data_IF_369745199602
#
_entry.id   IF_369745199602
#
_cell.length_a   1.000
_cell.length_b   1.000
_cell.length_c   1.000
_cell.angle_alpha   90.00
_cell.angle_beta   90.00
_cell.angle_gamma   90.00
#
_symmetry.space_group_name_H-M   'P 1'
#
loop_
_entity.id
_entity.type
_entity.pdbx_description
1 polymer ?
#
# COMPACT_ATOMS: atom_id res chain seq x y z
N UNK A 1 5.06 -15.04 2.23
CA UNK A 1 4.35 -15.43 3.36
C UNK A 1 3.15 -16.36 3.86
N UNK A 2 2.91 -17.10 4.82
CA UNK A 2 2.24 -17.89 4.51
C UNK A 2 1.39 -17.65 5.98
N UNK A 3 0.55 -17.50 6.15
CA UNK A 3 -0.47 -17.21 7.73
C UNK A 3 -1.17 -17.55 8.19
N UNK A 4 -0.91 -18.34 9.45
CA UNK A 4 -2.35 -19.08 10.30
C UNK A 4 -2.94 -17.95 11.26
N UNK A 5 -4.22 -18.47 11.68
CA UNK A 5 -4.33 -17.83 12.64
C UNK A 5 -4.32 -18.89 13.79
N UNK A 6 -3.61 -18.59 15.14
CA UNK A 6 -3.31 -19.35 16.68
C UNK A 6 -4.67 -19.11 17.81
N UNK A 7 -4.98 -20.06 18.11
CA UNK A 7 -6.07 -19.42 19.24
C UNK A 7 -5.31 -20.11 20.41
N UNK A 8 -5.15 -19.25 21.25
CA UNK A 8 -4.18 -20.09 22.37
C UNK A 8 -5.83 -19.97 23.82
N UNK A 9 -5.09 -20.58 24.70
CA UNK A 9 -6.13 -20.51 25.71
C UNK A 9 -6.45 -18.61 26.08
N UNK A 10 -7.67 -18.96 26.54
CA UNK A 10 -8.19 -17.69 27.63
C UNK A 10 -8.68 -16.54 26.70
N UNK A 11 -8.75 -17.24 25.12
CA UNK A 11 -9.43 -16.37 24.25
C UNK A 11 -8.35 -15.58 23.04
N UNK A 12 -7.15 -15.68 23.55
CA UNK A 12 -5.83 -15.03 22.95
C UNK A 12 -5.82 -15.54 21.66
N UNK A 13 -5.70 -14.68 20.37
CA UNK A 13 -5.36 -15.02 19.22
C UNK A 13 -3.77 -14.19 19.09
N UNK A 14 -3.61 -14.88 17.77
CA UNK A 14 -2.41 -14.56 17.47
C UNK A 14 -2.31 -14.69 15.75
N UNK A 15 -1.33 -14.62 14.68
CA UNK A 15 -1.04 -14.60 13.53
C UNK A 15 0.18 -15.61 13.52
N UNK A 16 0.62 -16.81 13.50
CA UNK A 16 1.85 -17.80 13.25
C UNK A 16 2.27 -17.12 11.40
N UNK A 17 2.80 -16.14 11.49
CA UNK A 17 3.72 -15.90 10.14
C UNK A 17 5.34 -16.89 9.97
N UNK A 18 4.78 -17.85 8.70
CA UNK A 18 6.32 -18.23 8.06
C UNK A 18 6.50 -17.51 7.39
N UNK A 19 7.87 -16.73 7.54
CA UNK A 19 8.35 -15.85 6.28
C UNK A 19 8.34 -16.49 5.27
N UNK A 20 8.54 -15.70 3.96
CA UNK A 20 9.42 -16.26 2.50
C UNK A 20 10.66 -16.74 2.79
N UNK A 21 11.05 -17.51 2.27
CA UNK A 21 12.51 -17.89 2.51
C UNK A 21 13.49 -16.54 1.65
N UNK A 22 13.17 -15.98 0.87
CA UNK A 22 13.80 -15.24 0.31
C UNK A 22 13.67 -13.34 0.45
N UNK A 23 13.09 -13.90 2.08
CA UNK A 23 13.09 -12.46 2.23
C UNK A 23 13.86 -12.13 3.17
N UNK A 24 14.91 -10.89 3.08
CA UNK A 24 16.37 -10.40 4.02
C UNK A 24 15.74 -10.98 5.41
N UNK A 25 16.68 -11.01 6.27
CA UNK A 25 16.69 -10.77 7.50
C UNK A 25 16.49 -9.18 8.08
N UNK A 26 17.53 -8.81 7.47
CA UNK A 26 17.47 -7.32 7.48
C UNK A 26 15.69 -6.43 7.40
N UNK A 27 14.72 -7.08 6.16
CA UNK A 27 13.88 -6.34 6.31
C UNK A 27 12.88 -6.69 7.37
N UNK A 28 13.12 -8.00 7.89
CA UNK A 28 12.30 -8.42 9.02
C UNK A 28 12.11 -7.67 10.29
N UNK A 29 13.59 -7.42 10.76
CA UNK A 29 14.20 -6.70 11.20
C UNK A 29 13.79 -5.12 11.43
N UNK A 30 13.37 -4.61 10.40
CA UNK A 30 13.10 -3.16 10.30
C UNK A 30 11.81 -3.16 10.37
N UNK A 31 10.94 -4.19 10.17
CA UNK A 31 9.41 -4.50 10.37
C UNK A 31 8.96 -4.39 11.74
N UNK A 32 10.14 -5.12 12.71
CA UNK A 32 9.76 -5.53 13.72
C UNK A 32 10.54 -4.10 14.51
N UNK A 33 11.38 -3.24 14.47
CA UNK A 33 11.77 -1.77 15.07
C UNK A 33 10.73 -0.46 14.28
N UNK A 34 10.43 -0.66 13.37
CA UNK A 34 9.72 -0.04 12.63
C UNK A 34 7.90 0.03 13.60
N UNK A 35 7.14 -1.25 13.92
CA UNK A 35 6.43 -1.44 14.40
C UNK A 35 6.04 -0.48 16.04
N UNK A 36 7.47 -1.59 16.41
CA UNK A 36 7.97 -0.67 17.62
C UNK A 36 8.01 0.56 17.96
N UNK A 37 8.67 1.50 16.79
CA UNK A 37 9.17 3.10 17.21
C UNK A 37 7.27 3.41 16.90
N UNK A 38 6.48 3.30 15.54
CA UNK A 38 5.35 3.83 15.67
C UNK A 38 4.45 3.01 16.52
N UNK A 39 4.27 2.22 17.42
CA UNK A 39 3.85 1.92 18.39
C UNK A 39 4.08 2.92 20.00
N UNK A 40 5.17 3.20 19.96
CA UNK A 40 5.68 4.61 20.67
C UNK A 40 4.71 5.61 20.94
N UNK A 41 4.36 6.04 19.76
CA UNK A 41 3.97 7.21 19.88
C UNK A 41 2.45 6.79 19.82
N UNK A 42 1.15 8.13 20.01
CA UNK A 42 0.20 8.35 20.08
C UNK A 42 -0.80 7.97 19.05
N UNK A 43 -0.91 6.69 18.49
CA UNK A 43 -1.69 6.40 17.69
C UNK A 43 -3.04 6.13 17.76
N UNK A 44 -3.69 6.64 16.80
CA UNK A 44 -5.64 6.27 17.07
C UNK A 44 -5.91 5.17 16.39
N UNK A 45 -4.86 4.12 16.32
CA UNK A 45 -5.35 2.51 16.18
C UNK A 45 -4.26 1.84 16.29
N UNK A 46 -4.09 0.52 16.09
CA UNK A 46 -3.21 -0.76 16.45
C UNK A 46 -2.33 -1.06 15.33
N UNK A 47 -1.56 -0.92 15.99
CA UNK A 47 -0.31 -1.89 15.54
C UNK A 47 0.18 -3.54 15.81
N UNK A 48 0.10 -4.78 14.51
CA UNK A 48 0.25 -6.01 15.03
C UNK A 48 1.50 -6.04 15.87
N UNK A 49 1.79 -6.38 17.17
CA UNK A 49 3.26 -6.19 17.86
C UNK A 49 3.73 -7.74 17.38
N UNK A 50 4.78 -7.81 17.21
CA UNK A 50 5.62 -8.62 16.85
C UNK A 50 6.10 -9.62 18.52
N UNK A 51 5.90 -10.99 18.80
CA UNK A 51 6.12 -11.75 19.94
C UNK A 51 7.07 -12.16 19.81
N UNK A 52 8.12 -11.37 20.78
CA UNK A 52 9.67 -12.61 20.98
C UNK A 52 9.76 -13.89 21.39
N UNK A 53 10.42 -14.74 20.91
CA UNK A 53 10.20 -16.11 21.79
C UNK A 53 10.87 -16.43 22.91
N UNK A 54 11.24 -17.74 23.39
CA UNK A 54 12.12 -17.45 24.87
C UNK A 54 13.39 -17.10 24.98
N UNK A 55 14.03 -17.11 23.58
CA UNK A 55 15.47 -16.97 23.43
C UNK A 55 15.51 -15.14 23.55
N UNK A 56 14.66 -14.52 23.33
CA UNK A 56 14.21 -13.35 22.87
C UNK A 56 14.52 -12.86 21.74
N UNK A 57 14.00 -13.61 20.53
CA UNK A 57 14.40 -13.00 19.32
C UNK A 57 12.93 -13.16 18.67
N UNK A 58 13.11 -12.17 17.69
CA UNK A 58 11.86 -12.01 16.69
C UNK A 58 11.18 -13.30 15.80
N UNK A 59 12.21 -13.83 15.77
CA UNK A 59 12.02 -15.34 14.39
C UNK A 59 12.65 -16.65 15.49
N UNK A 60 12.15 -17.24 15.14
CA UNK A 60 12.04 -19.10 15.30
C UNK A 60 12.59 -19.68 14.00
N UNK A 61 13.74 -20.55 13.92
CA UNK A 61 13.55 -21.24 12.82
C UNK A 61 12.87 -22.74 13.36
N UNK A 62 12.11 -23.06 12.13
CA UNK A 62 11.03 -24.22 11.84
C UNK A 62 11.80 -25.07 11.13
N UNK A 63 11.85 -26.37 11.10
CA UNK A 63 11.70 -27.63 9.99
C UNK A 63 10.14 -27.52 9.94
N UNK A 64 10.18 -27.42 8.48
CA UNK A 64 8.85 -28.00 7.53
C UNK A 64 9.23 -29.57 7.07
N UNK A 65 8.09 -29.75 6.09
CA UNK A 65 8.60 -31.38 5.70
C UNK A 65 9.46 -31.01 4.69
N UNK A 66 10.42 -32.34 4.53
CA UNK A 66 11.41 -32.82 4.18
C UNK A 66 13.24 -32.13 4.21
N UNK A 67 13.04 -31.28 5.73
CA UNK A 67 13.91 -30.56 5.94
C UNK A 67 14.47 -29.74 5.45
N UNK A 68 13.74 -29.03 4.84
CA UNK A 68 13.44 -27.17 4.34
C UNK A 68 13.58 -26.53 6.00
N UNK A 69 14.87 -25.50 6.42
CA UNK A 69 14.61 -25.07 7.11
C UNK A 69 13.78 -23.58 7.43
N UNK A 70 12.40 -23.15 7.51
CA UNK A 70 11.80 -21.80 7.42
C UNK A 70 11.89 -20.90 8.88
N UNK A 71 11.91 -19.66 8.82
CA UNK A 71 11.58 -18.66 9.86
C UNK A 71 10.48 -18.25 9.78
N UNK A 72 9.97 -18.77 11.09
CA UNK A 72 8.51 -17.94 11.61
C UNK A 72 8.37 -17.51 12.82
N UNK A 73 7.27 -16.62 12.62
CA UNK A 73 7.49 -15.64 13.89
C UNK A 73 5.75 -15.10 14.25
N UNK A 74 5.45 -14.89 15.44
CA UNK A 74 4.16 -14.83 16.20
C UNK A 74 3.87 -13.70 16.17
N UNK A 75 2.68 -13.51 15.79
CA UNK A 75 2.60 -11.49 15.95
C UNK A 75 0.63 -11.87 16.23
N UNK A 76 1.16 -10.31 17.23
CA UNK A 76 -0.48 -10.38 18.26
C UNK A 76 -1.69 -10.13 17.16
N UNK A 77 -2.73 -10.45 16.94
CA UNK A 77 -3.84 -10.43 16.55
C UNK A 77 -4.73 -9.15 16.48
N UNK A 78 -5.09 -8.62 15.56
CA UNK A 78 -5.80 -7.32 16.28
C UNK A 78 -7.21 -7.53 15.62
N UNK A 79 -8.40 -7.60 16.61
CA UNK A 79 -9.35 -7.90 15.94
C UNK A 79 -10.46 -6.59 15.32
N UNK A 80 -10.64 -7.18 14.49
CA UNK A 80 -11.09 -5.89 12.99
C UNK A 80 -11.38 -6.71 11.99
N UNK A 81 -12.37 -6.63 10.80
CA UNK A 81 -12.83 -7.34 10.22
C UNK A 81 -11.49 -5.91 8.60
N UNK A 82 -10.86 -6.89 7.53
CA UNK A 82 -10.57 -6.36 6.73
C UNK A 82 -11.48 -5.19 6.00
N UNK A 83 -10.69 -3.79 5.52
CA UNK A 83 -11.83 -3.20 4.79
C UNK A 83 -12.33 -3.29 3.03
N UNK A 84 -11.30 -4.14 2.21
CA UNK A 84 -11.95 -4.86 1.71
C UNK A 84 -12.90 -5.74 1.26
N UNK A 85 -13.42 -6.08 2.88
CA UNK A 85 -13.97 -7.19 2.83
C UNK A 85 -15.45 -6.46 3.13
N UNK A 86 -15.97 -5.20 2.95
CA UNK A 86 -17.06 -4.37 3.00
C UNK A 86 -17.16 -3.82 1.70
N UNK A 87 -18.75 -4.12 1.55
CA UNK A 87 -19.41 -3.85 0.30
C UNK A 87 -20.03 -1.89 0.06
N UNK A 88 -19.98 -1.57 1.36
CA UNK A 88 -20.31 -0.22 1.60
C UNK A 88 -19.11 1.04 2.55
N UNK A 89 -18.40 2.01 1.59
CA UNK A 89 -17.66 2.36 1.97
C UNK A 89 -17.59 4.05 2.19
N UNK A 90 -18.49 4.59 3.29
CA UNK A 90 -18.65 5.27 3.80
C UNK A 90 -18.03 6.55 3.84
N UNK A 91 -18.47 7.48 3.39
CA UNK A 91 -17.59 9.47 3.58
C UNK A 91 -16.32 8.80 5.06
N UNK A 92 -17.48 8.47 6.09
CA UNK A 92 -16.66 8.88 7.34
C UNK A 92 -15.52 7.53 7.26
N UNK A 93 -16.14 6.61 6.98
CA UNK A 93 -14.50 5.38 6.59
C UNK A 93 -13.85 5.59 6.04
N UNK A 94 -13.68 6.86 4.75
CA UNK A 94 -13.12 6.68 4.09
C UNK A 94 -11.95 8.33 4.43
N UNK A 95 -12.43 9.32 5.45
CA UNK A 95 -12.20 10.72 6.38
C UNK A 95 -11.23 9.44 7.17
N UNK A 96 -11.31 8.34 7.75
CA UNK A 96 -10.97 7.87 8.91
C UNK A 96 -9.14 7.33 8.35
N UNK A 97 -9.66 6.43 7.20
CA UNK A 97 -8.39 6.07 6.45
C UNK A 97 -7.92 7.09 6.00
N UNK A 98 -8.00 8.45 5.63
CA UNK A 98 -7.31 9.65 5.50
C UNK A 98 -6.57 10.02 6.67
N UNK A 99 -7.14 10.03 7.80
CA UNK A 99 -6.70 10.49 8.62
C UNK A 99 -5.55 9.13 9.46
N UNK A 100 -5.55 7.76 9.48
CA UNK A 100 -4.85 7.05 10.66
C UNK A 100 -3.50 6.97 9.01
N UNK A 101 -4.06 7.12 7.61
CA UNK A 101 -2.25 6.87 6.80
C UNK A 101 -1.45 7.82 7.48
N UNK A 102 -2.42 9.22 7.79
CA UNK A 102 -1.65 10.66 8.19
C UNK A 102 -1.03 10.54 9.65
N UNK A 103 -1.63 9.80 10.29
CA UNK A 103 -1.00 9.57 11.98
C UNK A 103 0.40 8.99 11.89
N UNK A 104 0.11 7.73 11.05
CA UNK A 104 0.97 6.87 10.81
C UNK A 104 2.30 7.56 10.04
N UNK A 105 2.52 8.00 8.84
CA UNK A 105 3.60 9.10 8.46
C UNK A 105 4.01 9.69 9.33
N UNK A 106 3.37 10.76 10.47
CA UNK A 106 3.57 11.36 11.25
C UNK A 106 4.69 10.17 12.24
N UNK A 107 4.22 9.73 12.92
CA UNK A 107 4.96 8.47 13.33
C UNK A 107 6.16 8.18 13.10
N UNK A 108 6.38 7.93 11.77
CA UNK A 108 7.31 7.29 11.12
C UNK A 108 8.65 9.07 10.91
N UNK A 109 8.28 10.38 10.89
CA UNK A 109 9.06 11.06 10.37
C UNK A 109 10.50 11.01 10.73
N UNK A 110 10.39 10.50 12.38
CA UNK A 110 11.75 10.59 13.20
C UNK A 110 12.64 9.31 12.65
N UNK A 111 11.72 7.78 12.15
CA UNK A 111 12.18 6.67 11.74
C UNK A 111 12.97 6.66 10.60
N UNK A 112 14.25 5.72 10.72
CA UNK A 112 14.77 5.66 9.69
C UNK A 112 15.82 3.86 9.45
N UNK A 113 15.92 3.41 8.66
CA UNK A 113 16.66 2.04 8.61
C UNK A 113 17.17 1.77 7.73
N UNK A 114 18.31 1.04 7.56
CA UNK A 114 18.80 0.81 6.19
C UNK A 114 18.27 0.34 4.93
N UNK A 115 17.84 -0.78 5.66
CA UNK A 115 16.70 -1.69 5.23
C UNK A 115 15.48 -0.84 4.14
N UNK A 116 15.24 -0.13 4.61
CA UNK A 116 14.05 0.74 3.86
C UNK A 116 14.78 1.24 2.97
N UNK A 117 15.43 1.73 2.28
CA UNK A 117 16.47 2.14 1.17
C UNK A 117 16.95 1.05 0.45
N UNK A 118 15.86 0.35 -0.53
CA UNK A 118 15.49 -0.52 -0.99
C UNK A 118 15.04 -0.43 -2.32
N UNK A 119 15.28 -1.05 -3.60
CA UNK A 119 14.02 -1.10 -4.92
C UNK A 119 12.89 -2.09 -4.31
N UNK A 120 12.06 -2.07 -4.77
CA UNK A 120 11.63 -3.40 -5.12
C UNK A 120 10.23 -3.11 -5.77
N UNK A 121 9.52 -4.41 -6.34
CA UNK A 121 8.45 -4.55 -7.46
C UNK A 121 7.41 -3.48 -7.10
N UNK A 122 6.67 -3.52 -6.51
CA UNK A 122 5.57 -1.95 -5.78
C UNK A 122 6.02 -0.68 -5.25
N UNK A 123 7.82 -0.73 -5.72
CA UNK A 123 7.99 0.66 -5.37
C UNK A 123 7.02 1.55 -6.55
N UNK A 124 6.76 2.93 -6.23
CA UNK A 124 5.50 3.69 -7.04
C UNK A 124 6.46 4.59 -7.40
N UNK A 125 7.53 5.18 -6.54
CA UNK A 125 8.53 6.05 -6.77
C UNK A 125 9.47 5.76 -8.14
N UNK A 126 9.56 4.78 -8.39
CA UNK A 126 9.90 4.01 -9.32
C UNK A 126 9.25 2.86 -10.55
N UNK A 127 7.45 3.54 -10.88
CA UNK A 127 6.96 2.57 -11.42
C UNK A 127 7.31 2.79 -13.05
N UNK A 128 7.93 3.58 -13.28
CA UNK A 128 8.50 3.49 -14.87
C UNK A 128 9.06 1.85 -14.88
N UNK A 129 10.09 1.34 -13.79
CA UNK A 129 10.69 0.19 -14.09
C UNK A 129 9.77 -1.09 -15.10
N UNK A 130 7.97 -0.73 -14.99
CA UNK A 130 7.45 -1.83 -15.39
C UNK A 130 7.00 -1.23 -16.71
N UNK A 131 7.76 -0.45 -17.65
CA UNK A 131 7.10 0.07 -18.42
C UNK A 131 7.60 -1.22 -20.24
N UNK A 132 8.34 -1.50 -19.69
CA UNK A 132 8.83 -2.85 -20.58
C UNK A 132 7.89 -3.51 -20.73
N UNK A 133 6.93 -3.70 -19.28
CA UNK A 133 5.58 -4.84 -19.59
C UNK A 133 4.95 -4.31 -20.46
N UNK A 134 4.99 -3.49 -20.77
CA UNK A 134 3.38 -3.02 -22.35
C UNK A 134 3.73 -4.16 -23.49
N UNK A 135 4.48 -4.75 -23.45
CA UNK A 135 4.71 -5.93 -24.93
C UNK A 135 3.68 -6.81 -24.44
N UNK A 136 3.12 -7.17 -22.73
CA UNK A 136 2.52 -8.14 -22.83
C UNK A 136 1.19 -8.01 -22.88
N UNK A 137 0.89 -6.72 -23.13
CA UNK A 137 -0.32 -6.04 -23.50
C UNK A 137 -0.92 -6.90 -24.69
N UNK A 138 -1.83 -7.66 -25.18
CA UNK A 138 -1.98 -8.00 -26.73
C UNK A 138 -3.05 -6.98 -27.48
N UNK A 139 -3.74 -6.63 -26.79
CA UNK A 139 -4.75 -5.50 -26.96
C UNK A 139 -4.21 -4.04 -27.32
N UNK A 140 -4.51 -3.41 -28.72
CA UNK A 140 -3.47 -2.29 -28.66
C UNK A 140 -4.20 -1.06 -28.24
N UNK A 141 -5.14 -1.33 -27.96
CA UNK A 141 -6.44 -0.13 -27.28
C UNK A 141 -5.57 0.44 -25.48
N UNK A 142 -5.68 -1.08 -25.39
CA UNK A 142 -5.16 -1.11 -23.89
C UNK A 142 -3.83 -0.25 -23.36
N UNK A 143 -2.85 -0.96 -24.27
CA UNK A 143 -1.55 -0.80 -24.48
C UNK A 143 -0.91 0.75 -24.76
N UNK A 144 -2.06 1.23 -25.37
CA UNK A 144 -1.56 2.66 -25.73
C UNK A 144 -2.65 3.74 -24.06
N UNK A 145 -3.48 3.04 -23.37
CA UNK A 145 -3.95 3.72 -22.58
C UNK A 145 -2.77 3.33 -20.93
N UNK A 146 -2.34 2.28 -21.44
CA UNK A 146 -1.32 2.13 -20.36
C UNK A 146 -0.01 3.02 -20.44
N UNK A 147 0.51 2.61 -21.87
CA UNK A 147 1.63 3.70 -22.13
C UNK A 147 1.16 4.91 -21.42
N UNK A 148 0.28 5.25 -22.03
CA UNK A 148 -0.35 6.77 -21.50
C UNK A 148 -0.31 7.38 -20.20
N UNK A 149 -0.50 6.53 -19.03
CA UNK A 149 -0.50 6.08 -17.74
C UNK A 149 0.94 6.54 -17.47
N UNK A 150 1.68 5.69 -17.69
CA UNK A 150 3.68 5.45 -17.57
C UNK A 150 4.38 7.20 -18.39
N UNK A 151 3.38 7.39 -19.49
CA UNK A 151 3.73 9.06 -19.67
C UNK A 151 3.30 10.04 -19.11
N UNK A 152 2.48 10.15 -18.55
CA UNK A 152 1.69 10.69 -17.37
C UNK A 152 2.71 10.63 -16.36
N UNK A 153 2.98 10.30 -15.87
CA UNK A 153 3.66 9.87 -14.40
C UNK A 153 5.22 10.22 -14.77
N UNK A 154 5.88 9.70 -15.86
CA UNK A 154 7.08 10.54 -16.11
C UNK A 154 7.43 11.76 -16.36
N UNK A 155 6.38 12.27 -17.29
CA UNK A 155 6.15 13.80 -17.28
C UNK A 155 5.63 14.61 -16.27
N UNK A 156 4.74 14.43 -14.86
CA UNK A 156 4.58 15.02 -14.03
C UNK A 156 4.54 14.52 -11.96
N UNK A 157 5.04 13.08 -12.40
CA UNK A 157 5.19 13.16 -11.13
C UNK A 157 6.75 12.79 -10.95
N UNK A 158 7.46 11.85 -11.72
CA UNK A 158 9.08 11.58 -12.06
C UNK A 158 9.97 12.81 -11.40
N UNK A 159 9.48 14.18 -12.29
CA UNK A 159 10.26 15.15 -11.95
C UNK A 159 10.62 15.57 -10.82
N UNK A 160 9.29 15.55 -10.03
CA UNK A 160 9.22 16.36 -8.70
C UNK A 160 9.56 15.36 -7.67
N UNK A 161 9.31 14.32 -7.59
CA UNK A 161 9.28 12.91 -6.78
C UNK A 161 11.03 13.59 -6.10
N UNK A 162 12.01 13.63 -6.41
CA UNK A 162 13.09 14.07 -5.65
C UNK A 162 12.70 14.98 -4.70
N UNK A 163 12.19 15.83 -4.81
CA UNK A 163 12.30 17.42 -3.91
C UNK A 163 11.21 17.41 -2.66
N UNK A 164 10.05 16.65 -3.10
CA UNK A 164 9.19 16.22 -1.90
C UNK A 164 9.92 15.63 -0.99
N UNK A 165 9.04 15.49 0.52
CA UNK A 165 10.11 15.14 1.02
C UNK A 165 9.91 13.50 1.65
N UNK A 166 10.46 12.83 1.71
CA UNK A 166 10.70 11.20 1.89
C UNK A 166 11.01 11.11 3.58
N UNK A 167 10.04 9.87 3.74
CA UNK A 167 10.65 8.94 4.59
C UNK A 167 10.03 7.58 4.34
N UNK A 168 10.08 6.95 5.70
CA UNK A 168 9.71 5.51 5.63
C UNK A 168 7.97 5.42 5.25
N UNK A 169 7.67 4.73 4.60
CA UNK A 169 6.13 4.71 4.72
C UNK A 169 5.57 3.15 4.59
N UNK A 170 4.55 3.30 4.29
CA UNK A 170 3.73 1.77 4.42
C UNK A 170 3.55 0.86 3.07
N UNK A 171 3.85 1.86 2.14
CA UNK A 171 4.45 1.62 0.64
C UNK A 171 2.85 0.14 0.16
N UNK A 172 1.85 0.02 0.99
CA UNK A 172 0.95 -0.92 0.78
C UNK A 172 -0.06 -0.68 1.22
N UNK A 173 -0.63 0.03 1.74
CA UNK A 173 -1.67 0.45 2.56
C UNK A 173 -2.90 0.63 1.75
N UNK A 174 -3.43 -0.77 1.69
CA UNK A 174 -4.63 -0.86 0.39
C UNK A 174 -5.97 -1.99 1.50
N UNK A 175 -6.81 -2.44 1.07
CA UNK A 175 -8.21 -2.91 1.55
C UNK A 175 -7.69 -4.24 2.52
N UNK A 176 -6.81 -5.09 1.95
CA UNK A 176 -6.43 -6.32 2.80
C UNK A 176 -5.67 -5.98 4.21
N UNK A 177 -4.63 -4.57 3.84
CA UNK A 177 -3.74 -4.34 5.00
C UNK A 177 -4.70 -3.51 6.19
N UNK A 178 -5.70 -2.71 6.18
CA UNK A 178 -6.15 -2.05 6.69
C UNK A 178 -7.63 -2.71 7.84
N UNK A 179 -7.66 -2.76 9.31
CA UNK A 179 -8.34 -3.36 9.90
C UNK A 179 -9.71 -2.36 10.45
N UNK A 180 -10.35 -2.38 10.24
CA UNK A 180 -11.56 -1.77 10.76
C UNK A 180 -12.77 -2.04 11.91
N UNK A 181 -13.67 -1.28 12.89
CA UNK A 181 -14.27 -1.49 13.47
C UNK A 181 -15.74 -0.32 13.42
N UNK A 182 -16.81 -1.00 13.12
CA UNK A 182 -17.52 0.11 12.26
C UNK A 182 -16.69 0.54 11.42
N UNK A 183 -17.16 2.25 11.22
CA UNK A 183 -16.79 2.99 10.10
C UNK A 183 -15.27 3.61 10.51
N UNK A 184 -14.72 3.11 11.72
CA UNK A 184 -13.24 3.69 11.90
C UNK A 184 -12.21 2.38 11.62
N UNK A 185 -10.81 3.11 11.51
CA UNK A 185 -9.66 2.00 11.11
C UNK A 185 -9.22 1.97 12.28
N UNK A 186 -8.93 0.88 13.00
CA UNK A 186 -8.71 0.53 14.17
C UNK A 186 -6.84 -0.26 14.14
N UNK A 187 -6.28 -0.69 13.28
CA UNK A 187 -5.38 -1.30 12.57
C UNK A 187 -5.03 -1.05 10.76
N UNK A 188 -3.49 -1.16 11.37
CA UNK A 188 -2.58 -1.33 9.63
C UNK A 188 -1.83 -2.21 10.28
N UNK A 189 -1.98 -3.60 8.98
CA UNK A 189 -1.11 -4.67 9.15
C UNK A 189 -0.29 -4.72 7.90
N UNK A 190 0.50 -5.65 7.68
CA UNK A 190 1.60 -6.42 6.18
C UNK A 190 2.33 -5.19 6.13
N UNK A 191 3.35 -5.00 7.06
CA UNK A 191 4.62 -3.88 6.87
C UNK A 191 5.99 -4.47 5.66
N UNK A 192 5.25 -5.66 5.34
CA UNK A 192 7.02 -6.45 4.67
C UNK A 192 6.85 -5.29 3.29
N UNK A 193 7.03 -4.51 2.76
CA UNK A 193 6.90 -3.31 1.64
C UNK A 193 7.15 -1.91 1.67
N UNK A 194 7.18 -1.75 3.22
CA UNK A 194 7.76 -0.52 4.31
C UNK A 194 9.22 0.07 3.29
N UNK A 195 9.25 1.04 2.84
CA UNK A 195 10.06 1.62 2.15
C UNK A 195 10.67 2.87 1.99
N UNK A 196 11.99 3.58 2.24
CA UNK A 196 12.02 5.02 2.10
C UNK A 196 11.89 5.57 0.77
N UNK A 197 10.64 6.21 0.79
CA UNK A 197 9.87 6.90 -0.52
C UNK A 197 9.61 8.42 -0.36
N UNK A 198 9.11 9.12 -1.43
CA UNK A 198 8.67 10.25 -1.18
C UNK A 198 6.61 10.07 -0.25
N UNK A 199 7.15 10.68 0.72
CA UNK A 199 6.05 10.88 1.65
C UNK A 199 4.53 10.48 0.96
N UNK A 200 4.65 11.28 -0.01
CA UNK A 200 3.49 11.43 -0.60
C UNK A 200 3.17 9.91 -1.60
N UNK A 201 4.30 8.86 -1.70
CA UNK A 201 3.67 7.70 -2.17
C UNK A 201 2.70 7.03 -1.31
N UNK A 202 2.88 6.87 -0.04
CA UNK A 202 1.50 6.79 0.59
C UNK A 202 0.09 6.67 0.39
N UNK A 203 -0.61 7.82 -0.10
CA UNK A 203 -1.74 8.40 -1.03
C UNK A 203 -1.67 7.79 -1.92
N UNK A 204 -0.67 7.80 -3.00
CA UNK A 204 -0.75 7.44 -4.17
C UNK A 204 -1.03 6.19 -4.39
N UNK A 205 -0.34 4.91 -3.30
CA UNK A 205 -0.40 3.63 -3.31
C UNK A 205 -1.85 3.70 -2.58
N UNK A 206 -2.87 4.01 -1.90
CA UNK A 206 -4.03 3.78 -1.36
C UNK A 206 -4.72 4.26 -2.44
N UNK A 207 -4.92 5.58 -2.72
CA UNK A 207 -6.41 6.28 -3.57
C UNK A 207 -6.53 5.33 -4.77
N UNK A 208 -6.33 4.90 -5.39
CA UNK A 208 -6.43 4.01 -6.32
C UNK A 208 -7.49 2.88 -5.92
N UNK A 209 -7.39 1.96 -4.63
CA UNK A 209 -7.91 1.12 -4.29
C UNK A 209 -9.51 1.33 -3.82
N UNK A 210 -9.32 2.79 -3.46
CA UNK A 210 -10.49 3.41 -2.67
C UNK A 210 -11.35 3.90 -4.37
N UNK A 211 -10.49 4.17 -5.17
CA UNK A 211 -11.63 5.06 -6.14
C UNK A 211 -11.83 3.67 -7.29
N UNK A 212 -11.34 2.71 -7.24
CA UNK A 212 -11.95 1.50 -8.03
C UNK A 212 -13.29 0.84 -7.81
N UNK A 213 -14.30 0.75 -8.33
CA UNK A 213 -15.34 0.51 -8.36
C UNK A 213 -16.49 1.47 -7.25
N UNK A 214 -16.16 2.62 -6.60
CA UNK A 214 -17.10 3.41 -6.59
C UNK A 214 -17.32 4.24 -7.38
N UNK A 215 -19.13 4.79 -7.04
CA UNK A 215 -19.76 5.51 -7.82
C UNK A 215 -19.34 6.89 -8.58
N UNK A 216 -18.61 7.24 -7.21
CA UNK A 216 -17.85 8.60 -7.64
C UNK A 216 -16.42 8.39 -6.86
N UNK A 217 -15.44 8.14 -7.50
CA UNK A 217 -13.82 7.88 -7.68
C UNK A 217 -13.17 9.37 -7.29
N UNK A 218 -13.67 10.47 -7.70
CA UNK A 218 -13.16 11.94 -7.27
C UNK A 218 -13.72 11.91 -6.29
N UNK A 219 -14.68 11.79 -5.79
CA UNK A 219 -15.16 12.39 -3.71
C UNK A 219 -14.63 11.53 -3.18
N UNK A 220 -14.63 10.07 -3.56
CA UNK A 220 -14.02 8.69 -2.78
C UNK A 220 -12.15 9.30 -2.53
N UNK A 221 -11.44 9.98 -3.06
CA UNK A 221 -10.52 10.39 -2.92
C UNK A 221 -10.17 11.53 -2.58
N UNK A 222 -11.09 12.70 -2.50
CA UNK A 222 -11.22 14.12 -2.16
C UNK A 222 -11.14 13.65 -0.71
N UNK A 223 -12.65 12.66 -0.15
CA UNK A 223 -13.17 12.54 1.52
C UNK A 223 -11.28 12.08 2.10
N UNK A 224 -10.50 11.52 1.64
CA UNK A 224 -9.40 10.57 2.04
C UNK A 224 -8.23 11.75 2.00
N UNK A 225 -8.27 12.47 1.00
CA UNK A 225 -6.83 13.45 0.89
C UNK A 225 -7.10 14.78 1.68
N UNK A 226 -8.50 15.39 1.86
CA UNK A 226 -8.92 16.31 3.01
C UNK A 226 -8.48 15.53 4.53
N UNK A 227 -8.52 14.66 4.36
CA UNK A 227 -8.85 14.24 5.96
C UNK A 227 -7.00 14.03 5.91
N UNK A 228 -6.41 13.39 5.38
CA UNK A 228 -4.82 13.26 5.67
C UNK A 228 -4.50 15.03 5.58
N UNK A 229 -4.87 15.57 4.70
CA UNK A 229 -4.30 17.13 4.76
C UNK A 229 -4.36 17.94 5.99
N UNK A 230 -5.45 17.64 7.01
CA UNK A 230 -5.88 18.19 8.02
C UNK A 230 -4.88 18.05 8.87
N UNK A 231 -4.05 16.91 9.05
CA UNK A 231 -3.10 16.22 10.14
C UNK A 231 -1.74 16.47 9.22
N UNK A 232 -1.21 16.20 8.70
CA UNK A 232 -0.41 16.09 7.66
C UNK A 232 -0.47 17.56 6.69
N UNK A 233 -0.44 18.75 6.45
CA UNK A 233 -0.77 19.22 5.41
C UNK A 233 0.39 18.62 4.50
N UNK A 234 -0.40 18.86 3.39
CA UNK A 234 0.32 18.73 2.09
C UNK A 234 0.60 20.28 1.35
N UNK A 235 1.73 19.94 0.45
CA UNK A 235 1.98 20.97 -0.29
C UNK A 235 1.23 20.87 -1.90
N UNK A 236 1.65 21.92 -2.40
CA UNK A 236 1.22 22.08 -3.84
C UNK A 236 1.55 21.36 -4.66
N UNK A 237 3.21 21.21 -4.17
CA UNK A 237 3.86 20.09 -5.58
C UNK A 237 3.17 18.77 -5.26
N UNK A 238 3.14 18.02 -3.80
CA UNK A 238 2.58 16.88 -3.34
C UNK A 238 1.22 17.04 -3.94
N UNK A 239 -0.06 18.20 -4.35
CA UNK A 239 -1.13 17.91 -4.46
C UNK A 239 -1.10 17.16 -6.24
N UNK A 240 -0.10 18.16 -7.04
CA UNK A 240 0.59 18.08 -8.43
C UNK A 240 0.78 16.87 -8.75
N UNK A 241 1.12 15.92 -7.58
CA UNK A 241 1.36 14.69 -8.30
C UNK A 241 0.64 13.86 -7.91
N UNK A 242 -0.55 13.70 -7.17
CA UNK A 242 -1.18 12.47 -6.93
C UNK A 242 -1.92 12.17 -7.88
N UNK A 243 -2.53 12.27 -8.80
CA UNK A 243 -3.09 11.86 -10.26
C UNK A 243 -2.02 11.21 -10.87
N UNK A 244 -1.09 11.47 -11.41
CA UNK A 244 0.05 11.07 -11.76
C UNK A 244 0.20 9.62 -10.89
N UNK A 245 1.04 9.71 -9.71
CA UNK A 245 0.81 8.68 -8.63
C UNK A 245 -0.11 7.63 -8.99
N UNK A 246 -1.32 7.86 -8.80
CA UNK A 246 -2.50 7.42 -9.17
C UNK A 246 -2.61 6.37 -10.13
N UNK A 247 -2.23 6.98 -11.60
CA UNK A 247 -2.53 6.59 -12.93
C UNK A 247 -1.20 5.21 -12.76
N UNK A 248 0.35 5.60 -11.99
CA UNK A 248 1.45 5.26 -11.84
C UNK A 248 1.05 3.84 -11.18
N UNK A 249 0.54 3.97 -10.20
CA UNK A 249 0.15 2.60 -9.04
C UNK A 249 -1.24 1.81 -10.14
N UNK A 250 -2.12 2.32 -10.84
CA UNK A 250 -3.07 1.46 -11.88
C UNK A 250 -2.20 0.82 -12.67
N UNK A 251 -0.76 1.58 -13.49
CA UNK A 251 0.01 0.76 -14.56
C UNK A 251 0.97 0.24 -13.72
N UNK A 252 1.59 0.20 -12.68
CA UNK A 252 2.13 -1.20 -11.91
C UNK A 252 1.15 -2.17 -11.38
N UNK A 253 0.02 -2.27 -11.26
CA UNK A 253 -1.07 -3.23 -10.74
C UNK A 253 -1.34 -4.49 -11.98
N UNK A 254 -1.39 -3.19 -13.42
CA UNK A 254 -1.59 -3.77 -14.41
C UNK A 254 -0.60 -4.63 -15.20
N UNK A 255 0.70 -4.18 -15.03
CA UNK A 255 1.43 -4.45 -15.61
C UNK A 255 2.06 -5.65 -15.09
N UNK A 256 1.86 -5.72 -13.49
CA UNK A 256 2.37 -7.00 -12.79
C UNK A 256 1.79 -8.11 -13.27
N UNK A 257 -0.21 -7.48 -12.81
CA UNK A 257 -0.51 -8.90 -13.63
C UNK A 257 -0.34 -9.84 -14.92
N UNK A 258 -0.56 -8.60 -15.73
CA UNK A 258 -0.03 -9.58 -16.80
C UNK A 258 1.56 -10.16 -17.21
N UNK A 259 2.73 -9.70 -16.26
CA UNK A 259 3.47 -10.41 -15.97
C UNK A 259 3.51 -12.14 -15.51
N UNK A 260 2.20 -11.83 -14.27
CA UNK A 260 2.08 -13.01 -13.50
C UNK A 260 1.16 -14.04 -14.26
N UNK A 261 0.25 -13.54 -15.07
CA UNK A 261 -0.43 -14.63 -15.92
C UNK A 261 -0.19 -15.17 -16.88
N UNK A 262 1.13 -14.88 -17.13
CA UNK A 262 2.44 -15.93 -18.08
C UNK A 262 3.05 -16.72 -16.88
N UNK A 263 3.09 -16.86 -15.93
CA UNK A 263 3.62 -17.82 -15.00
C UNK A 263 2.22 -18.73 -14.48
N UNK A 264 1.28 -18.24 -14.34
CA UNK A 264 0.22 -18.87 -13.87
C UNK A 264 -1.20 -17.96 -14.11
N UNK A 265 -2.02 -18.69 -15.07
CA UNK A 265 -3.35 -17.78 -15.87
C UNK A 265 -4.21 -18.08 -14.86
N UNK A 266 -4.03 -18.70 -14.16
CA UNK A 266 -5.36 -19.12 -13.42
C UNK A 266 -4.95 -18.99 -11.44
N UNK A 267 -4.36 -18.54 -11.38
CA UNK A 267 -3.70 -18.15 -9.75
C UNK A 267 -5.07 -17.27 -9.27
N UNK A 268 -5.85 -17.93 -8.30
CA UNK A 268 -6.90 -17.39 -7.72
C UNK A 268 -7.05 -16.01 -7.04
N UNK A 269 -5.84 -15.44 -7.02
CA UNK A 269 -5.55 -14.36 -5.96
C UNK A 269 -4.83 -13.29 -6.33
N UNK A 270 -4.57 -13.39 -7.72
CA UNK A 270 -3.39 -12.36 -8.65
C UNK A 270 -3.98 -11.66 -9.23
N UNK A 271 -5.47 -11.54 -9.64
CA UNK A 271 -6.19 -10.58 -10.73
C UNK A 271 -7.27 -9.71 -10.23
N UNK A 272 -7.22 -9.95 -8.49
CA UNK A 272 -8.97 -9.60 -8.14
C UNK A 272 -8.94 -7.81 -8.52
N UNK A 273 -7.78 -7.25 -8.71
CA UNK A 273 -8.21 -5.46 -8.74
C UNK A 273 -7.65 -5.29 -9.98
N UNK A 274 -7.33 -6.29 -11.67
CA UNK A 274 -7.08 -5.57 -12.83
C UNK A 274 -8.41 -5.48 -13.02
N UNK A 275 -9.39 -5.80 -13.39
CA UNK A 275 -10.43 -5.06 -14.25
C UNK A 275 -10.78 -3.74 -13.80
N UNK A 276 -10.98 -3.35 -12.17
CA UNK A 276 -11.26 -2.74 -11.93
C UNK A 276 -10.27 -1.65 -12.13
N UNK A 277 -8.87 -1.79 -12.20
CA UNK A 277 -7.47 -0.97 -12.27
C UNK A 277 -7.65 -0.39 -13.75
N UNK A 278 -8.06 -1.47 -15.05
CA UNK A 278 -8.50 -0.69 -16.48
C UNK A 278 -9.90 -0.08 -16.01
N UNK A 279 -10.77 -0.12 -15.76
CA UNK A 279 -12.03 0.98 -15.68
C UNK A 279 -11.59 1.99 -15.32
N UNK A 280 -10.96 2.40 -13.91
CA UNK A 280 -10.20 3.72 -13.57
C UNK A 280 -9.40 4.41 -14.43
N UNK A 281 -8.94 3.13 -14.95
CA UNK A 281 -7.42 4.19 -15.65
C UNK A 281 -8.64 4.80 -16.78
N UNK A 282 -9.66 3.98 -17.37
CA UNK A 282 -10.19 4.48 -18.70
C UNK A 282 -10.65 5.63 -18.17
N UNK A 283 -11.35 5.76 -17.05
CA UNK A 283 -12.06 7.09 -16.02
C UNK A 283 -11.25 8.08 -15.96
N UNK A 284 -10.14 7.70 -15.89
CA UNK A 284 -8.86 8.80 -15.45
C UNK A 284 -8.45 9.65 -16.93
N UNK A 285 -8.59 8.79 -17.81
CA UNK A 285 -7.95 9.36 -19.17
C UNK A 285 -9.45 10.30 -19.75
N UNK A 286 -10.47 9.63 -20.13
CA UNK A 286 -11.39 9.83 -21.00
C UNK A 286 -12.16 11.13 -20.03
N UNK A 287 -11.85 11.49 -18.39
CA UNK A 287 -12.52 12.35 -17.82
C UNK A 287 -11.09 13.89 -17.71
N UNK A 288 -10.18 13.83 -18.48
CA UNK A 288 -9.08 14.77 -19.14
C UNK A 288 -7.98 15.35 -17.80
N UNK A 289 -7.41 14.10 -16.85
CA UNK A 289 -6.87 14.55 -15.88
C UNK A 289 -5.56 14.29 -16.30
N UNK A 290 -5.32 13.71 -17.77
CA UNK A 290 -3.99 13.84 -18.84
C UNK A 290 -3.69 14.97 -19.76
N UNK A 291 -5.19 15.67 -19.52
CA UNK A 291 -5.17 17.26 -20.66
C UNK A 291 -5.11 18.38 -19.55
N UNK A 292 -5.26 18.27 -18.16
CA UNK A 292 -5.13 19.95 -17.05
C UNK A 292 -6.28 19.83 -16.54
N UNK A 293 -6.82 18.55 -16.21
CA UNK A 293 -7.83 18.87 -15.42
C UNK A 293 -6.87 18.51 -14.14
N UNK A 294 -7.61 18.96 -13.14
CA UNK A 294 -7.01 19.05 -11.67
C UNK A 294 -8.09 18.55 -10.24
N UNK A 295 -7.69 17.52 -9.93
CA UNK A 295 -8.33 16.59 -9.08
C UNK A 295 -8.29 17.30 -7.59
N UNK A 296 -6.98 17.32 -7.48
CA UNK A 296 -6.28 17.90 -5.84
C UNK A 296 -5.96 18.97 -6.35
N UNK A 297 -7.12 19.86 -6.08
CA UNK A 297 -6.41 21.61 -6.00
C UNK A 297 -6.01 21.51 -4.75
N UNK A 298 -4.87 22.46 -4.23
CA UNK A 298 -4.28 22.78 -3.09
C UNK A 298 -5.14 24.15 -2.47
N UNK A 299 -5.93 24.53 -2.97
CA UNK A 299 -7.16 25.89 -2.38
C UNK A 299 -8.77 25.00 -2.26
N UNK A 300 -8.56 23.73 -2.73
CA UNK A 300 -9.68 22.81 -2.40
C UNK A 300 -9.87 21.93 -0.85
N UNK A 301 -8.67 21.74 -0.65
CA UNK A 301 -7.99 21.22 0.78
C UNK A 301 -8.44 21.89 1.96
#
# INVERSE_FOLDING_TARGET
NINFLVNAGQGDRFVFKIVDKDMPPAIVAMEYELIEHAASKDLGFKLPRILKNRQGEIETRIKLRKNAENRARLIEFIDGCLLESRSDISQKTRKSLGKALADFDLALQDFDHSAAHRNHRWNLADAGQHRSKLSLIEDPAKRDLLAWAFDLWVARAKPLLAELPHQIIHGDAHGENILMQGESVIGLVDFGDCCFNPTICELGVSLPYMMMGNADPEQAAMDIVSAYHRIRPLSRAECAVLVPLICGRLAVTISVAAERRRIDSDHPNWFGSEDEAWELLHYLSDNGFGKGKELFRYEDL
#
